data_IF_938853219100
#
_entry.id   IF_938853219100
#
_cell.length_a   1.000
_cell.length_b   1.000
_cell.length_c   1.000
_cell.angle_alpha   90.00
_cell.angle_beta   90.00
_cell.angle_gamma   90.00
#
_symmetry.space_group_name_H-M   'P 1'
#
loop_
_entity.id
_entity.type
_entity.pdbx_description
1 polymer ?
#
# COMPACT_ATOMS: atom_id res chain seq x y z
N UNK A 1 47.66 19.96 28.73
CA UNK A 1 47.28 18.62 28.66
C UNK A 1 45.77 18.04 29.07
N UNK A 2 44.90 18.74 30.12
CA UNK A 2 43.26 18.85 30.40
C UNK A 2 42.33 19.41 29.46
N UNK A 3 42.93 20.40 28.79
CA UNK A 3 42.40 21.19 27.53
C UNK A 3 41.84 20.20 25.83
N UNK A 4 43.18 19.85 25.78
CA UNK A 4 43.16 18.38 24.67
C UNK A 4 42.63 17.20 24.72
N UNK A 5 42.16 16.68 26.14
CA UNK A 5 41.64 16.10 26.54
C UNK A 5 40.08 15.96 26.32
N UNK A 6 39.80 17.22 26.79
CA UNK A 6 38.28 17.46 26.59
C UNK A 6 38.05 17.85 25.18
N UNK A 7 38.73 18.41 24.71
CA UNK A 7 38.18 19.11 23.03
C UNK A 7 38.20 17.68 21.79
N UNK A 8 39.14 16.58 22.43
CA UNK A 8 39.01 15.58 21.87
C UNK A 8 37.53 14.55 21.86
N UNK A 9 37.43 14.81 23.43
CA UNK A 9 36.02 13.89 24.10
C UNK A 9 34.80 14.52 22.82
N UNK A 10 34.92 16.19 22.76
CA UNK A 10 33.69 17.14 21.87
C UNK A 10 33.63 16.78 20.77
N UNK A 11 35.05 16.36 20.14
CA UNK A 11 35.17 15.95 18.71
C UNK A 11 34.35 14.64 18.74
N UNK A 12 34.56 13.63 19.51
CA UNK A 12 34.23 12.06 19.10
C UNK A 12 32.51 12.62 19.62
N UNK A 13 32.03 13.10 20.56
CA UNK A 13 30.39 12.94 20.98
C UNK A 13 30.14 14.13 19.88
N UNK A 14 30.52 14.54 18.81
CA UNK A 14 30.00 15.36 17.69
C UNK A 14 29.77 14.69 17.05
N UNK A 15 30.82 13.48 16.50
CA UNK A 15 31.03 12.71 15.49
C UNK A 15 30.40 11.97 15.19
N UNK A 16 30.10 11.21 16.90
CA UNK A 16 28.67 9.79 17.29
C UNK A 16 27.13 10.76 17.17
N UNK A 17 27.14 11.56 17.06
CA UNK A 17 25.87 12.34 17.53
C UNK A 17 25.32 12.52 15.78
N UNK A 18 26.39 13.06 14.96
CA UNK A 18 26.48 13.39 13.57
C UNK A 18 25.91 11.42 13.31
N UNK A 19 26.31 10.32 13.11
CA UNK A 19 26.28 9.29 13.09
C UNK A 19 25.05 8.78 13.48
N UNK A 20 24.40 9.24 14.46
CA UNK A 20 23.40 8.85 14.96
C UNK A 20 21.72 9.76 14.32
N UNK A 21 22.00 11.09 13.92
CA UNK A 21 21.34 11.57 13.09
C UNK A 21 21.18 11.10 11.41
N UNK A 22 22.14 10.64 11.05
CA UNK A 22 22.47 10.00 9.89
C UNK A 22 21.98 8.91 9.48
N UNK A 23 22.20 7.93 10.58
CA UNK A 23 21.26 6.67 10.94
C UNK A 23 19.52 7.03 10.87
N UNK A 24 19.31 7.68 11.75
CA UNK A 24 17.80 7.67 11.53
C UNK A 24 17.32 8.72 10.71
N UNK A 25 18.03 9.44 9.67
CA UNK A 25 17.55 10.10 8.39
C UNK A 25 17.61 8.94 7.26
N UNK A 26 18.50 7.84 7.48
CA UNK A 26 18.21 7.04 6.90
C UNK A 26 17.08 5.92 6.49
N UNK A 27 16.91 5.61 8.17
CA UNK A 27 15.70 4.90 8.42
C UNK A 27 14.13 5.90 8.25
N UNK A 28 14.40 7.17 8.57
CA UNK A 28 13.10 7.85 7.84
C UNK A 28 12.94 7.90 6.42
N UNK A 29 13.90 7.97 5.90
CA UNK A 29 13.23 7.94 3.87
C UNK A 29 13.51 6.38 3.44
N UNK A 30 13.76 5.82 4.12
CA UNK A 30 13.49 4.33 4.36
C UNK A 30 12.10 3.83 4.12
N UNK A 31 10.72 4.73 5.29
CA UNK A 31 9.82 4.49 5.40
C UNK A 31 9.21 5.66 4.73
N UNK A 32 10.03 6.75 3.99
CA UNK A 32 9.56 7.39 3.38
C UNK A 32 9.78 6.74 1.85
N UNK A 33 8.86 5.70 1.60
CA UNK A 33 9.38 5.21 0.27
C UNK A 33 8.44 5.97 -0.34
N UNK A 34 8.97 6.61 -1.83
CA UNK A 34 8.16 7.33 -2.72
C UNK A 34 6.71 7.47 -2.57
N UNK A 35 6.19 6.87 -1.57
CA UNK A 35 4.60 7.32 -1.45
C UNK A 35 4.80 8.85 -1.64
N UNK A 36 4.02 9.21 -2.61
CA UNK A 36 3.43 10.60 -2.19
C UNK A 36 2.05 10.93 -1.63
N UNK A 37 1.78 9.55 -0.44
CA UNK A 37 0.59 9.67 0.26
C UNK A 37 -0.94 9.22 -0.84
N UNK A 38 -0.29 8.65 -2.30
CA UNK A 38 -1.55 8.41 -3.20
C UNK A 38 -2.25 7.42 -3.33
N UNK A 39 -3.08 7.73 -2.20
CA UNK A 39 -4.22 6.00 -2.86
C UNK A 39 -4.94 6.00 -4.53
N UNK A 40 -4.66 5.08 -4.66
CA UNK A 40 -5.61 4.62 -6.22
C UNK A 40 -6.41 3.48 -5.92
N UNK A 41 -7.83 3.98 -6.00
CA UNK A 41 -8.65 3.61 -6.39
C UNK A 41 -9.26 2.93 -7.58
N UNK A 42 -9.74 1.24 -7.58
CA UNK A 42 -10.42 0.74 -8.98
C UNK A 42 -11.45 0.34 -8.75
N UNK A 43 -12.68 0.57 -8.84
CA UNK A 43 -14.08 -0.03 -8.98
C UNK A 43 -14.30 -1.16 -10.38
N UNK A 44 -14.64 -2.50 -9.70
CA UNK A 44 -15.15 -2.90 -11.31
C UNK A 44 -16.41 -3.71 -10.72
N UNK A 45 -17.68 -3.25 -11.82
CA UNK A 45 -18.71 -3.75 -11.03
C UNK A 45 -19.06 -5.00 -12.02
N UNK A 46 -19.29 -6.19 -11.67
CA UNK A 46 -20.04 -7.30 -11.76
C UNK A 46 -21.24 -8.04 -11.75
N UNK A 47 -21.91 -8.71 -12.50
CA UNK A 47 -23.20 -9.65 -12.21
C UNK A 47 -22.89 -11.05 -12.27
N UNK A 48 -22.66 -11.39 -10.51
CA UNK A 48 -21.81 -12.90 -10.99
C UNK A 48 -23.10 -13.96 -10.74
N UNK A 49 -24.25 -14.19 -10.86
CA UNK A 49 -25.53 -14.84 -10.74
C UNK A 49 -26.14 -14.60 -12.16
N UNK A 50 -26.13 -13.58 -12.86
CA UNK A 50 -26.35 -13.49 -14.60
C UNK A 50 -28.20 -12.84 -14.24
N UNK A 51 -29.17 -13.78 -13.17
CA UNK A 51 -30.65 -13.12 -13.27
C UNK A 51 -30.83 -12.26 -12.02
N UNK A 52 -29.98 -12.10 -11.02
CA UNK A 52 -30.63 -11.38 -9.78
C UNK A 52 -29.96 -9.55 -9.96
N UNK A 53 -30.90 -8.92 -10.31
CA UNK A 53 -30.68 -7.49 -10.10
C UNK A 53 -29.39 -7.25 -11.05
N UNK A 54 -29.55 -5.75 -10.83
CA UNK A 54 -28.87 -4.93 -12.28
C UNK A 54 -27.15 -4.54 -11.38
N UNK A 55 -26.32 -5.23 -11.95
CA UNK A 55 -24.96 -5.14 -11.49
C UNK A 55 -24.59 -4.35 -10.13
N UNK A 56 -24.95 -4.53 -8.83
CA UNK A 56 -25.13 -4.22 -7.05
C UNK A 56 -24.15 -5.36 -6.74
N UNK A 57 -22.75 -6.25 -7.86
CA UNK A 57 -21.92 -6.65 -7.04
C UNK A 57 -21.16 -5.95 -7.67
N UNK A 58 -19.64 -5.74 -6.97
CA UNK A 58 -18.54 -5.05 -6.77
C UNK A 58 -17.41 -5.22 -6.39
N UNK A 59 -16.43 -5.16 -6.64
CA UNK A 59 -15.05 -5.07 -6.52
C UNK A 59 -14.03 -3.96 -6.46
N UNK A 60 -13.86 -3.94 -5.20
CA UNK A 60 -13.33 -2.53 -5.41
C UNK A 60 -11.29 -2.56 -4.66
N UNK A 61 -10.65 -1.75 -5.34
CA UNK A 61 -9.36 -1.84 -4.93
C UNK A 61 -8.51 -0.72 -4.76
N UNK A 62 -8.00 -0.76 -3.23
CA UNK A 62 -7.48 0.41 -2.82
C UNK A 62 -6.15 0.10 -2.62
N UNK A 63 -5.50 1.16 -3.56
CA UNK A 63 -3.86 0.85 -3.64
C UNK A 63 -3.18 2.05 -2.90
N UNK A 64 -2.17 1.24 -1.81
CA UNK A 64 -0.74 2.21 -1.53
C UNK A 64 0.50 1.95 -2.49
N UNK A 65 1.00 3.06 -2.81
CA UNK A 65 2.17 2.83 -3.67
C UNK A 65 2.40 1.60 -4.78
N UNK A 66 1.04 0.81 -5.14
CA UNK A 66 1.27 0.46 -6.52
C UNK A 66 1.94 -0.92 -6.06
N UNK A 67 1.77 -1.25 -4.31
CA UNK A 67 2.17 -2.57 -4.33
C UNK A 67 1.09 -3.31 -2.69
N UNK A 68 1.15 -2.18 -2.02
CA UNK A 68 0.03 -2.86 -1.19
C UNK A 68 -1.06 -1.88 -1.18
N UNK A 69 -2.44 -2.94 -0.70
CA UNK A 69 -3.58 -2.88 -0.61
C UNK A 69 -4.47 -3.55 0.07
N UNK A 70 -5.74 -3.27 -0.14
CA UNK A 70 -7.02 -3.95 -0.11
C UNK A 70 -8.04 -3.95 -1.39
N UNK A 71 -8.47 -4.72 -1.05
CA UNK A 71 -9.69 -5.47 -1.96
C UNK A 71 -10.34 -5.96 -1.32
N UNK A 72 -12.09 -5.01 -1.33
CA UNK A 72 -13.12 -5.32 -0.72
C UNK A 72 -14.12 -6.14 -1.78
N UNK A 73 -14.75 -6.64 -1.67
CA UNK A 73 -15.56 -7.47 -2.56
C UNK A 73 -16.98 -7.59 -2.03
N UNK A 74 -18.15 -7.09 -2.51
CA UNK A 74 -19.42 -7.07 -2.35
C UNK A 74 -19.98 -7.68 -3.19
N UNK A 75 -20.72 -9.44 -2.91
CA UNK A 75 -21.40 -9.97 -3.54
C UNK A 75 -22.66 -9.89 -3.44
N UNK A 76 -23.83 -9.73 -4.30
CA UNK A 76 -25.35 -9.75 -3.86
C UNK A 76 -26.06 -10.68 -4.28
N UNK A 77 -26.48 -11.44 -3.92
CA UNK A 77 -27.63 -12.31 -4.38
C UNK A 77 -28.73 -12.21 -3.72
N UNK A 78 -29.66 -13.23 -4.22
CA UNK A 78 -31.24 -13.57 -3.42
C UNK A 78 -31.26 -13.65 -1.97
N UNK A 79 -30.15 -14.20 -1.53
CA UNK A 79 -30.22 -14.26 0.28
C UNK A 79 -29.89 -13.28 0.83
N UNK A 80 -29.14 -12.08 0.13
CA UNK A 80 -28.58 -11.05 0.79
C UNK A 80 -26.75 -10.99 0.15
N UNK A 81 -26.73 -9.84 0.90
CA UNK A 81 -25.35 -9.67 0.43
C UNK A 81 -24.30 -9.67 1.32
N UNK A 82 -22.77 -10.53 0.60
CA UNK A 82 -21.84 -10.87 1.31
C UNK A 82 -20.65 -9.91 0.82
N UNK A 83 -20.49 -9.62 1.99
CA UNK A 83 -18.81 -8.55 1.91
C UNK A 83 -17.54 -9.39 2.37
N UNK A 84 -16.54 -9.39 1.49
CA UNK A 84 -15.12 -9.66 2.04
C UNK A 84 -14.26 -8.41 1.71
N UNK A 85 -13.71 -8.69 2.83
CA UNK A 85 -12.05 -7.76 2.45
C UNK A 85 -10.61 -8.57 3.01
N UNK A 86 -9.91 -7.94 1.75
CA UNK A 86 -8.46 -9.17 1.95
C UNK A 86 -7.45 -8.20 1.57
N UNK A 87 -6.11 -8.34 2.38
CA UNK A 87 -5.10 -7.74 1.97
C UNK A 87 -4.74 -7.97 0.87
N UNK A 88 -3.78 -7.13 -0.03
CA UNK A 88 -2.83 -7.70 -1.13
C UNK A 88 -1.73 -6.58 -1.04
N UNK A 89 -0.66 -7.96 -1.27
CA UNK A 89 0.73 -6.71 -1.56
C UNK A 89 1.01 -7.77 -2.86
N UNK A 90 1.26 -6.87 -4.15
CA UNK A 90 1.48 -6.88 -5.01
C UNK A 90 2.82 -7.30 -5.33
N UNK A 91 3.83 -7.55 -4.52
CA UNK A 91 5.04 -8.05 -4.89
C UNK A 91 5.23 -9.56 -4.35
N UNK A 92 4.30 -9.92 -3.25
CA UNK A 92 4.70 -11.05 -3.15
C UNK A 92 3.18 -12.23 -3.00
N UNK A 93 2.12 -11.38 -3.26
CA UNK A 93 0.95 -12.17 -3.54
C UNK A 93 0.71 -12.33 -5.39
N UNK A 94 1.73 -13.11 -6.04
CA UNK A 94 1.54 -13.52 -7.09
C UNK A 94 -0.07 -13.12 -7.81
N UNK A 95 -0.77 -12.63 -9.10
CA UNK A 95 -1.56 -13.05 -9.50
C UNK A 95 -2.23 -14.23 -9.31
N UNK A 96 -1.96 -15.39 -9.23
CA UNK A 96 -2.48 -16.40 -9.01
C UNK A 96 -3.54 -16.42 -8.49
N UNK A 97 -4.04 -16.02 -7.21
CA UNK A 97 -4.83 -16.12 -5.94
C UNK A 97 -5.94 -15.15 -6.36
N UNK A 98 -6.36 -14.38 -7.32
CA UNK A 98 -6.78 -13.56 -7.49
C UNK A 98 -8.32 -14.02 -8.91
N UNK A 99 -9.20 -13.80 -8.48
CA UNK A 99 -10.09 -13.63 -9.35
C UNK A 99 -9.90 -12.54 -10.26
N UNK A 100 -10.95 -12.74 -11.39
CA UNK A 100 -10.82 -12.03 -12.78
C UNK A 100 -11.24 -10.36 -12.34
N UNK A 101 -12.55 -10.48 -11.21
CA UNK A 101 -13.04 -9.35 -11.18
C UNK A 101 -12.11 -8.35 -10.19
N UNK A 102 -11.05 -8.83 -9.96
CA UNK A 102 -10.14 -8.67 -8.61
C UNK A 102 -9.03 -8.19 -9.50
N UNK A 103 -8.35 -8.88 -10.14
CA UNK A 103 -7.62 -8.31 -11.55
C UNK A 103 -8.01 -7.17 -11.70
N UNK A 104 -9.29 -7.16 -12.98
CA UNK A 104 -9.75 -5.59 -13.56
C UNK A 104 -9.50 -4.54 -12.33
N UNK A 105 -9.97 -4.76 -11.20
CA UNK A 105 -10.36 -3.52 -10.10
C UNK A 105 -8.92 -3.19 -9.84
N UNK A 106 -7.78 -4.16 -9.50
CA UNK A 106 -6.63 -3.55 -9.58
C UNK A 106 -6.06 -3.06 -10.80
N UNK A 107 -6.31 -3.28 -12.06
CA UNK A 107 -5.73 -2.59 -13.66
C UNK A 107 -6.36 -1.55 -13.41
N UNK A 108 -7.46 -1.01 -13.00
CA UNK A 108 -8.21 0.15 -12.88
C UNK A 108 -7.78 0.58 -12.03
N UNK A 109 -7.45 0.61 -10.79
CA UNK A 109 -6.91 1.28 -9.28
C UNK A 109 -5.05 1.64 -10.21
N UNK A 110 -4.21 0.87 -11.05
CA UNK A 110 -2.79 1.83 -11.39
C UNK A 110 -3.51 2.28 -12.42
N UNK A 111 -4.15 2.43 -13.43
CA UNK A 111 -4.81 3.21 -14.76
C UNK A 111 -4.77 4.61 -14.07
N UNK A 112 -5.85 4.57 -12.90
CA UNK A 112 -5.87 6.03 -12.85
C UNK A 112 -4.64 6.51 -12.52
N UNK A 113 -3.43 6.49 -12.59
CA UNK A 113 -2.31 6.84 -11.75
C UNK A 113 -1.38 7.89 -13.09
N UNK A 114 -1.64 7.33 -14.62
CA UNK A 114 -1.22 7.61 -15.66
C UNK A 114 -2.27 8.83 -15.80
N UNK A 115 -3.29 8.92 -15.07
CA UNK A 115 -3.95 10.51 -15.73
C UNK A 115 -2.78 11.45 -15.01
#
# INVERSE_FOLDING_TARGET
MFLYIVLFLIVLWMGYLTFLFIKLKKVANKNKTNSNGEIKIGLAKFNPFGNVGSNQSFCMALLMDNKLGIILTSLHGRNGTRVYARQIDLEQNKKEKLSEEEKEAIEKALKVSEK
#
